data_IF_172263034743
#
_entry.id   IF_172263034743
#
_cell.length_a   1.000
_cell.length_b   1.000
_cell.length_c   1.000
_cell.angle_alpha   90.00
_cell.angle_beta   90.00
_cell.angle_gamma   90.00
#
_symmetry.space_group_name_H-M   'P 1'
#
loop_
_entity.id
_entity.type
_entity.pdbx_description
1 polymer ?
#
# COMPACT_ATOMS: atom_id res chain seq x y z
N UNK A 1 -1.61 -4.26 12.85
CA UNK A 1 -1.15 -5.56 12.58
C UNK A 1 -0.35 -6.44 12.84
N UNK A 2 -0.60 -7.73 13.42
CA UNK A 2 0.10 -8.63 13.92
C UNK A 2 0.75 -9.61 12.78
N UNK A 3 0.80 -9.69 11.59
CA UNK A 3 0.51 -10.54 10.71
C UNK A 3 1.96 -10.72 10.18
N UNK A 4 2.91 -9.62 9.82
CA UNK A 4 4.14 -9.80 9.73
C UNK A 4 4.86 -10.48 10.73
N UNK A 5 4.84 -10.09 12.08
CA UNK A 5 5.43 -10.56 13.43
C UNK A 5 5.42 -11.60 13.10
N UNK A 6 4.59 -12.48 12.91
CA UNK A 6 4.26 -14.06 12.70
C UNK A 6 4.65 -14.65 11.57
N UNK A 7 5.42 -14.18 10.84
CA UNK A 7 5.94 -14.55 9.57
C UNK A 7 4.60 -15.09 8.65
N UNK A 8 3.47 -14.42 8.76
CA UNK A 8 1.89 -14.85 7.82
C UNK A 8 2.33 -13.86 6.32
N UNK A 9 2.96 -12.95 6.57
CA UNK A 9 2.19 -11.95 5.71
C UNK A 9 3.88 -12.17 4.96
N UNK A 10 4.16 -12.82 3.75
CA UNK A 10 5.03 -12.97 3.09
C UNK A 10 4.98 -12.35 1.31
N UNK A 11 6.37 -11.56 0.99
CA UNK A 11 6.58 -11.19 -0.48
C UNK A 11 6.05 -11.48 -1.66
N UNK A 12 5.00 -11.63 -2.33
CA UNK A 12 4.60 -12.32 -3.47
C UNK A 12 2.97 -12.42 -3.38
N UNK A 13 2.58 -12.70 -1.65
CA UNK A 13 1.51 -13.16 -1.50
C UNK A 13 0.47 -11.76 -1.77
N UNK A 14 -1.18 -12.11 -1.57
CA UNK A 14 -2.13 -11.25 -1.57
C UNK A 14 -2.99 -11.33 -0.16
N UNK A 15 -3.33 -10.26 -0.06
CA UNK A 15 -4.10 -10.34 1.48
C UNK A 15 -5.09 -9.64 1.29
N UNK A 16 -6.33 -9.62 2.13
CA UNK A 16 -7.53 -9.02 2.33
C UNK A 16 -8.11 -9.42 4.00
N UNK A 17 -8.47 -7.82 4.48
CA UNK A 17 -8.76 -7.45 5.55
C UNK A 17 -9.69 -6.88 6.06
N UNK A 18 -10.76 -6.75 6.55
CA UNK A 18 -11.76 -6.01 6.69
C UNK A 18 -11.46 -4.74 7.83
N UNK A 19 -9.87 -4.29 7.49
CA UNK A 19 -9.33 -2.87 7.94
C UNK A 19 -8.93 -2.17 7.04
N UNK A 20 -9.06 -0.53 7.69
CA UNK A 20 -8.29 0.52 5.95
C UNK A 20 -7.43 0.62 6.09
N UNK A 21 -6.29 0.16 6.94
CA UNK A 21 -5.10 0.15 7.30
C UNK A 21 -4.20 -1.20 6.69
N UNK A 22 -4.52 -1.96 6.24
CA UNK A 22 -4.12 -3.00 5.54
C UNK A 22 -3.56 -2.71 3.98
N UNK A 23 -3.42 -1.57 3.93
CA UNK A 23 -2.61 -1.39 2.94
C UNK A 23 -0.52 -1.62 3.55
N UNK A 24 -0.40 -1.40 4.59
CA UNK A 24 0.43 -1.58 5.69
C UNK A 24 1.33 -3.06 4.83
N UNK A 25 0.76 -4.09 4.89
CA UNK A 25 1.30 -4.96 4.04
C UNK A 25 2.23 -5.06 2.75
N UNK A 26 1.60 -4.04 2.46
CA UNK A 26 2.56 -3.04 0.86
C UNK A 26 3.91 -3.28 1.13
N UNK A 27 4.76 -2.64 2.49
CA UNK A 27 5.84 -2.59 2.82
C UNK A 27 6.77 -3.63 2.60
N UNK A 28 5.80 -5.07 2.57
CA UNK A 28 6.56 -6.92 2.30
C UNK A 28 6.56 -6.67 0.95
N UNK A 29 6.61 -6.30 -0.05
CA UNK A 29 5.80 -6.65 -0.91
C UNK A 29 4.77 -7.74 -1.57
N UNK A 30 3.80 -7.55 -0.81
CA UNK A 30 2.43 -7.94 -0.40
C UNK A 30 1.47 -6.94 -1.06
N UNK A 31 0.86 -7.49 -2.18
CA UNK A 31 -0.67 -7.17 -2.62
C UNK A 31 -1.61 -6.87 -1.72
N UNK A 32 -1.69 -6.11 -0.72
CA UNK A 32 -3.13 -6.14 0.36
C UNK A 32 -3.94 -4.77 0.42
N UNK A 33 -5.75 -5.35 0.25
CA UNK A 33 -6.95 -4.97 0.73
C UNK A 33 -7.60 -4.66 1.90
N UNK A 34 -7.75 -3.65 2.19
CA UNK A 34 -9.09 -2.99 2.73
C UNK A 34 -10.01 -3.71 2.18
N UNK A 35 -10.98 -4.26 2.29
CA UNK A 35 -12.42 -4.66 2.34
C UNK A 35 -13.68 -4.72 3.41
N UNK A 36 -14.94 -4.95 2.76
CA UNK A 36 -16.06 -4.60 3.31
C UNK A 36 -16.16 -6.09 4.19
N UNK A 37 -17.14 -6.34 5.10
CA UNK A 37 -17.66 -6.94 5.85
C UNK A 37 -17.86 -8.21 5.40
N UNK A 38 -18.77 -7.56 4.46
CA UNK A 38 -19.52 -8.46 3.03
C UNK A 38 -18.57 -9.40 2.23
N UNK A 39 -17.27 -8.68 1.50
CA UNK A 39 -16.68 -8.81 0.54
C UNK A 39 -15.61 -9.83 1.18
N UNK A 40 -15.25 -9.74 2.91
CA UNK A 40 -14.51 -10.41 3.44
C UNK A 40 -15.36 -11.74 3.38
N UNK A 41 -16.37 -11.99 4.07
CA UNK A 41 -17.30 -12.91 3.73
C UNK A 41 -17.30 -13.57 2.57
N UNK A 42 -17.68 -13.19 1.75
CA UNK A 42 -17.63 -13.77 -0.07
C UNK A 42 -16.64 -14.29 0.05
N UNK A 43 -14.98 -13.58 0.43
CA UNK A 43 -14.04 -14.26 -0.37
C UNK A 43 -13.74 -15.20 0.98
N UNK A 44 -14.02 -15.25 1.91
CA UNK A 44 -13.97 -16.52 3.34
C UNK A 44 -14.66 -17.70 2.55
N UNK A 45 -15.78 -17.30 1.66
CA UNK A 45 -16.99 -18.50 1.52
C UNK A 45 -16.12 -19.00 -0.15
N UNK A 46 -15.51 -17.94 -0.78
CA UNK A 46 -15.48 -18.47 -2.43
C UNK A 46 -14.26 -19.17 -2.54
N UNK A 47 -12.93 -18.23 -1.61
CA UNK A 47 -11.72 -18.03 -1.92
C UNK A 47 -11.24 -17.52 -3.10
N UNK A 48 -12.47 -16.15 -3.89
CA UNK A 48 -12.43 -14.94 -4.85
C UNK A 48 -12.87 -13.65 -4.31
N UNK A 49 -12.17 -12.96 -4.78
CA UNK A 49 -12.74 -11.55 -4.87
C UNK A 49 -12.35 -11.01 -5.98
N UNK A 50 -13.45 -10.14 -6.45
CA UNK A 50 -13.22 -9.45 -7.96
C UNK A 50 -13.08 -7.92 -7.40
N UNK A 51 -12.16 -7.24 -7.98
CA UNK A 51 -11.57 -6.00 -7.26
C UNK A 51 -10.59 -5.51 -8.91
N UNK A 52 -11.56 -4.40 -9.22
CA UNK A 52 -11.09 -3.71 -10.02
C UNK A 52 -9.39 -3.40 -10.05
N UNK A 53 -8.92 -3.39 -11.38
CA UNK A 53 -7.28 -3.18 -11.12
C UNK A 53 -6.98 -1.47 -11.12
N UNK A 54 -6.19 -1.45 -10.17
CA UNK A 54 -6.02 -0.08 -9.85
C UNK A 54 -4.81 0.02 -10.71
N UNK A 55 -4.49 1.78 -11.03
CA UNK A 55 -3.63 2.17 -11.90
C UNK A 55 -2.06 1.92 -10.63
N UNK A 56 -1.16 2.11 -11.64
CA UNK A 56 -0.01 2.14 -10.72
C UNK A 56 0.53 3.59 -10.56
N UNK A 57 1.36 4.23 -8.85
CA UNK A 57 1.43 4.80 -8.97
C UNK A 57 2.78 4.88 -8.30
N UNK A 58 4.19 5.46 -8.82
CA UNK A 58 5.31 5.05 -8.52
C UNK A 58 5.83 6.28 -8.15
N UNK A 59 6.33 6.10 -6.33
CA UNK A 59 7.27 7.49 -5.75
C UNK A 59 8.45 7.05 -6.34
N UNK A 60 9.45 7.61 -6.46
CA UNK A 60 11.11 7.51 -6.08
C UNK A 60 11.18 8.75 -5.11
N UNK A 61 12.33 8.40 -4.38
CA UNK A 61 13.09 9.18 -3.45
C UNK A 61 14.02 8.61 -3.22
N UNK A 62 15.04 9.62 -4.40
CA UNK A 62 16.38 9.60 -4.16
C UNK A 62 17.36 10.75 -3.26
N UNK A 63 18.54 10.32 -2.69
CA UNK A 63 19.24 11.43 -2.10
C UNK A 63 19.10 10.98 -0.50
N UNK A 64 19.62 11.34 0.49
CA UNK A 64 19.91 10.85 1.33
C UNK A 64 19.07 11.97 2.49
N UNK A 65 18.79 11.66 3.45
CA UNK A 65 17.59 12.71 4.73
C UNK A 65 18.66 13.10 5.01
N UNK A 66 18.20 14.34 5.78
CA UNK A 66 19.00 15.42 6.79
C UNK A 66 18.87 14.61 8.09
N UNK A 67 19.57 14.95 8.61
CA UNK A 67 19.73 14.47 9.98
C UNK A 67 18.62 14.66 10.96
N UNK A 68 17.62 14.44 11.64
CA UNK A 68 16.66 13.78 12.25
C UNK A 68 14.95 14.03 11.65
N UNK A 69 15.35 13.47 10.14
CA UNK A 69 14.32 13.50 8.83
C UNK A 69 14.34 11.79 9.18
N UNK A 70 12.69 11.58 9.59
CA UNK A 70 11.94 10.19 9.73
C UNK A 70 11.13 9.48 8.42
N UNK A 71 10.70 8.18 8.01
CA UNK A 71 9.67 8.07 7.53
C UNK A 71 8.61 8.79 7.17
N UNK A 72 8.21 9.20 8.57
CA UNK A 72 7.06 9.71 8.41
C UNK A 72 6.93 10.95 7.87
N UNK A 73 8.05 12.11 8.20
CA UNK A 73 8.24 13.18 7.66
C UNK A 73 7.82 13.34 6.12
N UNK A 74 8.55 12.01 5.52
CA UNK A 74 8.49 11.49 3.99
C UNK A 74 7.29 11.19 3.75
N UNK A 75 6.47 10.54 4.00
CA UNK A 75 5.04 10.41 4.05
C UNK A 75 3.88 11.72 4.05
N UNK A 76 4.51 12.48 5.15
CA UNK A 76 3.56 13.97 5.71
C UNK A 76 3.74 14.39 4.59
N UNK A 77 5.34 14.98 3.64
CA UNK A 77 5.01 15.89 2.70
C UNK A 77 4.41 15.55 1.44
N UNK A 78 4.79 13.96 0.90
CA UNK A 78 4.05 13.32 -0.22
C UNK A 78 2.67 13.10 -0.17
N UNK A 79 1.71 13.31 1.26
CA UNK A 79 0.28 13.79 1.44
C UNK A 79 0.24 15.19 1.21
N UNK A 80 1.13 16.01 1.57
CA UNK A 80 1.00 17.46 1.40
C UNK A 80 1.04 17.79 -0.19
N UNK A 81 2.10 17.23 -0.73
CA UNK A 81 2.11 17.32 -2.03
C UNK A 81 0.33 17.12 -3.34
N UNK A 82 0.36 15.85 -2.91
CA UNK A 82 -0.79 15.43 -3.58
C UNK A 82 -2.14 15.22 -3.31
N UNK A 83 -2.70 15.60 -1.27
CA UNK A 83 -3.38 15.68 -0.85
C UNK A 83 -3.87 14.27 -0.78
N UNK A 84 -5.07 14.28 0.24
CA UNK A 84 -5.56 13.12 0.79
C UNK A 84 -6.35 12.17 -0.14
N UNK A 85 -6.82 12.60 -1.41
CA UNK A 85 -7.08 11.57 -2.13
C UNK A 85 -6.21 11.67 -3.81
N UNK A 86 -4.90 11.38 -3.21
CA UNK A 86 -3.53 11.62 -4.59
C UNK A 86 -3.54 10.46 -4.90
N UNK A 87 -3.40 9.41 -4.15
CA UNK A 87 -3.41 8.13 -4.42
C UNK A 87 -4.48 7.12 -4.73
N UNK A 88 -5.77 8.18 -4.43
CA UNK A 88 -6.92 7.56 -4.82
C UNK A 88 -7.13 6.58 -5.78
N UNK A 89 -7.61 5.42 -6.29
CA UNK A 89 -7.78 4.52 -7.37
C UNK A 89 -6.19 4.17 -7.81
N UNK A 90 -4.89 3.99 -7.15
CA UNK A 90 -3.81 3.60 -7.52
C UNK A 90 -3.02 2.45 -6.38
N UNK A 91 -2.46 1.97 -6.97
CA UNK A 91 -1.55 1.17 -6.09
C UNK A 91 -0.12 1.45 -5.94
N UNK A 92 0.64 1.57 -5.02
CA UNK A 92 1.91 2.06 -4.53
C UNK A 92 2.72 0.85 -5.78
N UNK A 93 3.57 0.84 -6.98
CA UNK A 93 4.30 -0.03 -7.43
C UNK A 93 5.63 0.20 -7.11
N UNK A 94 6.48 -1.05 -7.11
CA UNK A 94 7.95 -1.25 -7.91
C UNK A 94 7.41 -2.09 -9.12
N UNK A 95 8.35 -1.65 -10.12
CA UNK A 95 8.77 -0.57 -10.43
C UNK A 95 8.31 0.31 -11.88
N UNK A 96 6.92 -0.08 -12.50
CA UNK A 96 6.81 0.03 -13.64
C UNK A 96 4.95 0.89 -13.53
N UNK A 97 5.90 2.43 -13.76
CA UNK A 97 4.88 3.54 -14.25
C UNK A 97 4.27 4.63 -13.28
N UNK A 98 4.59 6.30 -13.95
CA UNK A 98 4.30 7.37 -13.21
C UNK A 98 5.65 7.67 -11.97
N UNK A 99 6.94 7.75 -12.62
CA UNK A 99 8.26 8.05 -11.53
C UNK A 99 7.51 9.55 -11.03
N UNK A 100 7.47 9.86 -10.07
CA UNK A 100 7.54 11.42 -9.67
C UNK A 100 8.63 10.94 -8.63
N UNK A 101 9.87 12.12 -8.84
CA UNK A 101 11.25 12.22 -8.41
C UNK A 101 11.16 13.14 -7.62
N UNK A 102 10.93 12.67 -5.85
CA UNK A 102 11.51 14.07 -4.88
C UNK A 102 12.92 14.23 -4.81
N UNK A 103 13.55 15.39 -5.20
CA UNK A 103 14.96 16.14 -5.28
C UNK A 103 15.14 16.36 -3.89
#
# INVERSE_FOLDING_TARGET
MVSPEQGIALPGMTYICPDSHTCSLGALGTLAWGVGSTECEHALATNTLIKKKPQLMQINIDGKLPSGVTSKDIVLHLISEFGSNGAKGHAGNLPDQQLLILK
#
